data_IF_249542889322
#
_entry.id   IF_249542889322
#
_cell.length_a   1.000
_cell.length_b   1.000
_cell.length_c   1.000
_cell.angle_alpha   90.00
_cell.angle_beta   90.00
_cell.angle_gamma   90.00
#
_symmetry.space_group_name_H-M   'P 1'
#
loop_
_entity.id
_entity.type
_entity.pdbx_description
1 polymer ?
#
# COMPACT_ATOMS: atom_id res chain seq x y z
N UNK A 1 1.06 10.56 -1.88
CA UNK A 1 1.43 12.18 -2.14
C UNK A 1 3.10 12.27 -2.29
N UNK A 2 3.88 12.04 -2.09
CA UNK A 2 5.85 12.64 -2.48
C UNK A 2 5.61 12.41 -3.91
N UNK A 3 4.88 11.42 -4.93
CA UNK A 3 5.22 11.25 -6.28
C UNK A 3 4.16 11.79 -7.09
N UNK A 4 3.01 12.83 -6.23
CA UNK A 4 2.58 13.42 -7.04
C UNK A 4 2.90 14.58 -6.91
N UNK A 5 3.37 14.96 -5.91
CA UNK A 5 3.78 16.23 -5.51
C UNK A 5 5.19 16.76 -6.59
N UNK A 6 5.76 15.71 -6.37
CA UNK A 6 7.01 15.45 -7.39
C UNK A 6 6.65 15.91 -8.88
N UNK A 7 5.71 15.06 -9.28
CA UNK A 7 5.05 15.13 -10.88
C UNK A 7 4.54 16.68 -10.91
N UNK A 8 4.01 17.48 -9.87
CA UNK A 8 3.84 18.92 -9.70
C UNK A 8 4.67 19.19 -10.05
N UNK A 9 5.55 19.59 -9.22
CA UNK A 9 6.98 20.19 -8.91
C UNK A 9 7.99 20.26 -10.60
N UNK A 10 7.90 19.09 -11.18
CA UNK A 10 8.76 18.64 -12.26
C UNK A 10 7.61 19.45 -13.57
N UNK A 11 6.46 19.87 -13.41
CA UNK A 11 5.63 20.25 -14.27
C UNK A 11 5.06 19.37 -15.17
N UNK A 12 4.95 18.07 -14.58
CA UNK A 12 4.39 16.82 -15.05
C UNK A 12 3.03 16.20 -14.96
N UNK A 13 2.24 15.44 -15.62
CA UNK A 13 1.15 15.38 -15.31
C UNK A 13 1.14 14.42 -14.41
N UNK A 14 0.04 14.39 -13.50
CA UNK A 14 0.33 13.59 -12.50
C UNK A 14 -0.99 12.11 -12.53
N UNK A 15 -0.95 12.08 -14.13
CA UNK A 15 -1.20 10.64 -14.69
C UNK A 15 0.39 9.88 -14.59
N UNK A 16 0.94 10.48 -14.36
CA UNK A 16 2.25 9.47 -14.50
C UNK A 16 2.68 8.87 -13.39
N UNK A 17 1.42 8.83 -12.63
CA UNK A 17 1.70 7.80 -11.14
C UNK A 17 0.17 7.03 -11.31
N UNK A 18 0.56 5.81 -10.95
CA UNK A 18 -0.44 4.72 -10.94
C UNK A 18 -0.44 4.59 -9.76
N UNK A 19 -1.76 4.77 -9.05
CA UNK A 19 -2.32 3.91 -8.04
C UNK A 19 -2.68 2.38 -7.90
N UNK A 20 -1.91 1.61 -7.55
CA UNK A 20 -2.55 0.16 -7.31
C UNK A 20 -3.64 -0.56 -5.86
N UNK A 21 -4.61 -0.08 -5.34
CA UNK A 21 -5.31 -1.14 -4.08
C UNK A 21 -5.25 -2.51 -4.96
N UNK A 22 -4.34 -3.26 -4.19
CA UNK A 22 -5.08 -4.70 -4.51
C UNK A 22 -5.60 -5.50 -3.01
N UNK A 23 -7.01 -5.31 -3.05
CA UNK A 23 -7.27 -5.99 -1.92
C UNK A 23 -7.38 -7.55 -2.42
N UNK A 24 -6.92 -7.87 -0.46
CA UNK A 24 -6.77 -9.36 -0.44
C UNK A 24 -7.91 -10.02 1.34
N UNK A 25 -7.34 -11.22 1.57
CA UNK A 25 -8.17 -11.69 2.83
C UNK A 25 -8.87 -10.46 3.50
N UNK A 26 -7.71 -10.02 4.42
CA UNK A 26 -7.39 -8.89 5.58
C UNK A 26 -7.81 -7.60 5.09
N UNK A 27 -8.10 -7.09 3.72
CA UNK A 27 -8.27 -5.76 3.98
C UNK A 27 -9.64 -5.16 4.23
N UNK A 28 -9.74 -4.40 5.19
CA UNK A 28 -11.29 -3.73 5.69
C UNK A 28 -11.62 -2.54 4.42
N UNK A 29 -12.85 -2.88 4.74
CA UNK A 29 -13.69 -1.19 3.96
C UNK A 29 -12.98 -0.19 4.47
N UNK A 30 -12.60 0.28 5.76
CA UNK A 30 -12.19 1.13 5.55
C UNK A 30 -10.76 1.59 4.88
N UNK A 31 -10.12 0.92 5.04
CA UNK A 31 -8.58 0.82 4.49
C UNK A 31 -8.70 0.50 2.96
N UNK A 32 -9.55 0.25 2.37
CA UNK A 32 -9.75 -0.21 1.06
C UNK A 32 -10.65 1.36 0.26
N UNK A 33 -11.22 1.64 1.26
CA UNK A 33 -12.41 3.18 0.87
C UNK A 33 -11.24 4.21 0.49
N UNK A 34 -10.44 4.56 2.10
CA UNK A 34 -9.72 5.46 2.09
C UNK A 34 -8.14 5.56 1.10
N UNK A 35 -7.68 4.21 0.45
CA UNK A 35 -6.75 4.08 -0.64
C UNK A 35 -7.93 4.77 -2.20
N UNK A 36 -8.97 4.48 -2.09
CA UNK A 36 -9.60 4.61 -3.84
C UNK A 36 -9.86 6.22 -3.76
N UNK A 37 -10.36 6.87 -2.17
CA UNK A 37 -10.64 8.15 -2.16
C UNK A 37 -9.00 8.82 -2.69
N UNK A 38 -8.50 8.62 -1.47
CA UNK A 38 -7.45 9.00 -1.48
C UNK A 38 -6.60 9.50 -2.75
N UNK A 39 -6.86 8.20 -4.06
CA UNK A 39 -6.01 8.30 -5.25
C UNK A 39 -6.83 9.15 -6.51
N UNK A 40 -7.98 9.16 -5.53
CA UNK A 40 -9.01 10.16 -6.74
C UNK A 40 -9.03 11.77 -6.22
N UNK A 41 -8.79 11.81 -5.08
CA UNK A 41 -8.31 13.19 -4.50
C UNK A 41 -7.11 13.86 -4.65
N UNK A 42 -6.40 12.72 -5.00
CA UNK A 42 -4.91 13.53 -5.47
C UNK A 42 -4.89 13.10 -7.45
N UNK A 43 -5.81 13.37 -8.22
CA UNK A 43 -6.01 12.97 -9.36
C UNK A 43 -5.10 12.60 -9.99
N UNK A 44 -4.68 11.06 -9.56
CA UNK A 44 -3.89 10.11 -10.28
C UNK A 44 -3.92 8.85 -10.95
N UNK A 45 -3.68 8.32 -11.88
CA UNK A 45 -4.38 6.74 -12.36
C UNK A 45 -4.50 6.18 -11.26
N UNK A 46 -5.49 5.20 -11.45
CA UNK A 46 -5.77 3.90 -10.33
C UNK A 46 -6.30 2.78 -11.38
N UNK A 47 -5.57 2.00 -10.30
CA UNK A 47 -6.07 0.61 -10.53
C UNK A 47 -6.36 -0.37 -9.57
N UNK A 48 -7.74 -1.29 -9.95
CA UNK A 48 -7.51 -2.48 -8.46
C UNK A 48 -7.82 -3.48 -9.39
N UNK A 49 -6.69 -4.42 -8.34
CA UNK A 49 -6.54 -5.76 -8.65
C UNK A 49 -6.44 -6.57 -7.34
N UNK A 50 -7.51 -7.58 -7.39
CA UNK A 50 -7.96 -8.23 -6.06
C UNK A 50 -6.96 -9.68 -6.50
N UNK A 51 -6.40 -9.63 -5.41
CA UNK A 51 -4.89 -11.14 -4.99
C UNK A 51 -5.73 -12.19 -4.33
N UNK A 52 -6.94 -11.94 -4.11
CA UNK A 52 -7.53 -13.40 -3.48
C UNK A 52 -7.72 -14.55 -4.79
N UNK A 53 -8.00 -14.44 -5.87
CA UNK A 53 -7.86 -15.70 -6.69
C UNK A 53 -6.57 -16.03 -6.94
N UNK A 54 -5.80 -15.16 -6.95
CA UNK A 54 -4.42 -15.61 -7.27
C UNK A 54 -3.10 -16.31 -5.96
N UNK A 55 -4.09 -15.84 -5.19
CA UNK A 55 -3.90 -16.00 -3.85
C UNK A 55 -3.54 -17.89 -3.34
N UNK A 56 -5.16 -18.07 -3.85
CA UNK A 56 -6.17 -19.40 -3.78
C UNK A 56 -5.66 -20.76 -4.52
N UNK A 57 -4.83 -19.55 -6.12
CA UNK A 57 -4.50 -21.16 -6.60
C UNK A 57 -2.87 -21.45 -6.09
N UNK A 58 -2.49 -20.12 -5.91
CA UNK A 58 -1.04 -20.65 -5.31
C UNK A 58 -1.05 -21.41 -4.11
N UNK A 59 -1.90 -21.07 -3.17
CA UNK A 59 -2.09 -22.15 -2.06
C UNK A 59 -2.53 -23.60 -2.06
N UNK A 60 -3.27 -24.04 -3.78
CA UNK A 60 -3.52 -25.09 -4.21
C UNK A 60 -2.29 -25.23 -4.95
N UNK A 61 -1.71 -24.97 -5.53
CA UNK A 61 -0.27 -25.44 -6.09
C UNK A 61 1.13 -25.79 -5.17
N UNK A 62 0.95 -25.18 -4.03
CA UNK A 62 1.80 -25.67 -2.78
C UNK A 62 1.35 -26.53 -1.81
N UNK A 63 0.00 -27.29 -2.01
CA UNK A 63 -0.53 -27.89 -0.80
C UNK A 63 -1.12 -27.41 0.29
N UNK A 64 -1.40 -25.81 0.33
CA UNK A 64 -1.10 -25.26 1.77
C UNK A 64 -2.89 -25.08 1.59
N UNK A 65 -3.40 -25.48 2.81
CA UNK A 65 -4.82 -25.10 3.30
C UNK A 65 -5.17 -23.60 3.82
N UNK A 66 -5.73 -23.37 2.99
CA UNK A 66 -6.26 -21.81 3.22
C UNK A 66 -6.64 -21.16 4.43
N UNK A 67 -7.73 -21.90 4.77
CA UNK A 67 -7.50 -22.16 6.47
C UNK A 67 -6.80 -21.75 7.44
N UNK A 68 -5.39 -22.41 7.04
CA UNK A 68 -4.33 -22.09 8.28
C UNK A 68 -4.10 -20.52 7.60
N UNK A 69 -4.32 -19.78 8.83
CA UNK A 69 -3.41 -18.26 8.87
C UNK A 69 -2.18 -18.17 9.40
N UNK A 70 -1.43 -19.11 8.77
CA UNK A 70 -0.09 -18.93 9.07
C UNK A 70 0.87 -17.83 8.20
N UNK A 71 2.12 -17.75 8.67
CA UNK A 71 3.42 -17.17 7.82
C UNK A 71 3.27 -17.55 6.52
N UNK A 72 2.85 -18.56 6.22
CA UNK A 72 2.93 -18.92 4.14
C UNK A 72 1.29 -18.01 3.82
N UNK A 73 0.88 -18.17 4.34
CA UNK A 73 -0.54 -17.33 4.16
C UNK A 73 -0.43 -15.76 4.21
N UNK A 74 -0.16 -15.19 4.66
CA UNK A 74 0.51 -13.81 4.91
C UNK A 74 1.36 -13.38 3.74
N UNK A 75 2.73 -14.29 3.66
CA UNK A 75 4.02 -14.22 2.68
C UNK A 75 3.30 -14.10 1.29
N UNK A 76 2.15 -15.19 1.35
CA UNK A 76 1.85 -15.61 -0.40
C UNK A 76 1.33 -14.35 -0.69
N UNK A 77 0.40 -13.53 -0.04
CA UNK A 77 -0.37 -12.20 -0.44
C UNK A 77 0.26 -11.09 -0.45
N UNK A 78 1.35 -10.83 0.51
CA UNK A 78 2.53 -9.43 0.13
C UNK A 78 3.17 -10.36 -0.94
N UNK A 79 3.50 -11.19 -1.47
CA UNK A 79 4.60 -11.64 -2.68
C UNK A 79 3.64 -11.54 -4.13
N UNK A 80 2.62 -11.62 -3.91
CA UNK A 80 1.36 -11.54 -5.05
C UNK A 80 1.04 -9.51 -5.11
N UNK A 81 1.36 -9.01 -4.60
CA UNK A 81 1.17 -7.66 -4.60
C UNK A 81 2.53 -7.58 -5.01
N UNK A 82 3.75 -7.58 -5.02
CA UNK A 82 4.78 -7.31 -4.95
C UNK A 82 5.10 -8.15 -6.72
N UNK A 83 4.65 -9.16 -6.71
CA UNK A 83 4.67 -9.68 -8.55
C UNK A 83 4.42 -8.55 -9.54
N UNK A 84 2.47 -8.32 -8.76
CA UNK A 84 1.94 -7.59 -10.19
C UNK A 84 2.57 -6.55 -10.14
N UNK A 85 2.92 -5.20 -8.76
CA UNK A 85 3.23 -4.27 -9.16
C UNK A 85 4.89 -3.73 -9.92
N UNK A 86 5.69 -4.98 -9.82
CA UNK A 86 6.99 -5.37 -10.62
C UNK A 86 6.74 -5.43 -12.02
N UNK A 87 5.79 -6.31 -12.65
CA UNK A 87 5.04 -6.59 -14.05
C UNK A 87 4.08 -5.36 -14.13
N UNK A 88 3.19 -4.63 -13.52
CA UNK A 88 2.89 -3.49 -13.90
C UNK A 88 4.14 -2.42 -14.44
N UNK A 89 5.38 -2.50 -13.18
CA UNK A 89 6.42 -1.46 -13.99
C UNK A 89 6.58 -1.74 -15.86
N UNK A 90 6.98 -3.03 -15.27
CA UNK A 90 7.97 -3.29 -16.63
C UNK A 90 6.44 -3.27 -18.15
N UNK A 91 5.70 -3.22 -17.69
CA UNK A 91 4.70 -3.05 -18.49
C UNK A 91 4.62 -1.60 -18.87
N UNK A 92 4.26 -1.13 -18.00
CA UNK A 92 4.54 0.44 -18.70
C UNK A 92 5.34 1.37 -18.78
N UNK A 93 6.85 0.90 -18.69
CA UNK A 93 8.65 1.14 -18.76
C UNK A 93 8.18 2.41 -17.60
N UNK A 94 7.70 1.68 -16.48
CA UNK A 94 7.45 2.67 -14.90
C UNK A 94 8.65 2.38 -14.24
N UNK A 95 8.55 2.69 -12.66
CA UNK A 95 9.02 2.18 -11.82
C UNK A 95 8.34 1.93 -10.55
N UNK A 96 8.57 0.89 -9.83
CA UNK A 96 8.00 0.62 -8.45
C UNK A 96 8.29 1.58 -7.23
N UNK A 97 7.52 2.21 -6.73
CA UNK A 97 7.85 3.38 -5.63
C UNK A 97 7.29 2.98 -4.26
N UNK A 98 8.06 2.34 -3.48
CA UNK A 98 8.28 1.60 -2.49
C UNK A 98 7.64 2.29 -1.30
N UNK A 99 6.81 1.67 -0.14
CA UNK A 99 6.02 2.69 0.85
C UNK A 99 6.71 2.06 1.82
N UNK A 100 7.60 1.62 2.15
CA UNK A 100 8.32 0.40 3.75
C UNK A 100 9.43 1.64 4.17
N UNK A 101 9.02 1.95 5.48
CA UNK A 101 9.22 3.20 5.72
C UNK A 101 11.09 2.65 6.68
N UNK A 102 12.20 3.61 7.62
CA UNK A 102 13.09 3.59 7.80
C UNK A 102 12.92 2.16 8.94
N UNK A 103 11.64 2.44 10.05
CA UNK A 103 11.63 1.35 11.15
C UNK A 103 11.32 0.25 10.29
N UNK A 104 10.72 -0.21 9.69
CA UNK A 104 10.32 -1.61 9.13
C UNK A 104 11.62 -2.28 9.00
N UNK A 105 12.62 -1.19 7.66
CA UNK A 105 13.97 -1.67 7.49
C UNK A 105 14.59 -2.70 8.32
N UNK A 106 14.79 -1.28 9.65
CA UNK A 106 15.57 -1.58 10.57
C UNK A 106 15.71 -2.59 11.33
N UNK A 107 13.75 -3.22 11.59
CA UNK A 107 13.20 -4.01 12.26
C UNK A 107 13.41 -5.40 11.43
N UNK A 108 13.24 -5.16 10.68
CA UNK A 108 13.20 -6.44 9.38
C UNK A 108 11.63 -6.92 9.52
N UNK A 109 10.42 -6.01 9.98
CA UNK A 109 9.35 -5.94 9.49
C UNK A 109 8.33 -5.78 8.18
N UNK A 110 8.86 -7.09 7.47
CA UNK A 110 8.34 -6.97 6.04
C UNK A 110 8.43 -8.23 5.36
N UNK A 111 7.82 -8.97 4.82
CA UNK A 111 7.92 -9.95 4.23
C UNK A 111 9.08 -10.22 3.25
N UNK A 112 10.09 -11.12 3.54
CA UNK A 112 11.00 -11.11 3.06
C UNK A 112 10.72 -11.30 1.10
N UNK A 113 11.24 -10.93 -0.24
CA UNK A 113 10.89 -10.94 -1.34
C UNK A 113 8.95 -10.41 -1.61
N UNK A 114 8.67 -9.43 -0.39
CA UNK A 114 7.52 -8.84 -0.24
C UNK A 114 7.52 -7.62 -0.69
N UNK A 115 6.61 -6.96 0.79
CA UNK A 115 6.45 -5.68 0.64
C UNK A 115 7.36 -4.37 0.71
N UNK A 116 8.63 -4.77 1.32
CA UNK A 116 9.79 -4.04 0.88
C UNK A 116 10.37 -3.83 -0.18
N UNK A 117 9.91 -4.79 -1.51
CA UNK A 117 10.69 -4.46 -2.72
C UNK A 117 9.95 -3.69 -3.12
N UNK A 118 11.45 -2.87 -3.85
CA UNK A 118 10.24 -1.91 -4.61
C UNK A 118 11.66 -1.17 -5.96
N UNK A 119 11.72 -0.76 -6.55
CA UNK A 119 12.79 0.00 -7.14
C UNK A 119 13.66 1.76 -6.94
N UNK A 120 12.66 1.80 -6.04
CA UNK A 120 12.92 3.23 -5.43
C UNK A 120 12.04 3.27 -4.20
N UNK A 121 12.78 3.25 -2.91
CA UNK A 121 12.07 3.42 -1.70
C UNK A 121 12.22 5.04 -0.96
N UNK A 122 10.89 5.59 -1.56
CA UNK A 122 10.87 7.51 -1.38
C UNK A 122 11.53 7.33 0.49
N UNK A 123 10.60 6.49 1.23
CA UNK A 123 10.66 6.52 3.21
C UNK A 123 11.83 5.73 3.70
N UNK A 124 12.79 4.81 2.62
CA UNK A 124 13.58 4.30 3.34
C UNK A 124 14.71 5.00 4.46
N UNK A 125 14.55 6.27 4.33
CA UNK A 125 15.48 6.71 5.20
C UNK A 125 14.70 7.93 6.61
N UNK A 126 12.93 7.38 6.40
CA UNK A 126 12.06 7.99 7.22
C UNK A 126 11.65 7.17 8.60
N UNK A 127 12.02 7.17 9.76
CA UNK A 127 10.56 6.39 10.74
C UNK A 127 9.73 6.79 10.55
N UNK A 128 8.94 5.62 10.91
CA UNK A 128 7.18 5.47 11.04
C UNK A 128 7.19 6.76 11.60
N UNK A 129 7.16 7.22 13.01
CA UNK A 129 6.71 8.42 13.90
C UNK A 129 7.20 9.66 12.84
N UNK A 130 7.82 9.80 12.00
CA UNK A 130 7.77 11.16 11.50
C UNK A 130 7.37 10.99 10.31
N UNK A 131 6.88 9.84 9.17
CA UNK A 131 5.84 9.99 8.61
C UNK A 131 4.59 10.15 9.19
N UNK A 132 4.46 9.61 10.21
CA UNK A 132 2.80 9.79 10.50
C UNK A 132 2.77 11.79 11.10
N UNK A 133 3.67 12.19 11.62
CA UNK A 133 4.04 13.64 11.84
C UNK A 133 4.04 14.17 10.45
N UNK A 134 4.73 13.97 8.95
CA UNK A 134 4.52 14.63 8.06
C UNK A 134 3.44 14.47 7.51
N UNK A 135 2.60 13.18 7.34
CA UNK A 135 1.20 13.14 7.28
C UNK A 135 0.13 13.92 7.67
N UNK A 136 0.20 14.48 9.14
CA UNK A 136 -0.27 15.24 10.04
C UNK A 136 -0.43 16.68 9.02
N UNK A 137 1.50 16.97 8.86
CA UNK A 137 1.39 18.24 8.09
C UNK A 137 0.53 18.22 7.09
N UNK A 138 0.80 17.52 6.37
CA UNK A 138 0.28 17.51 4.65
C UNK A 138 -1.06 17.97 5.15
N UNK A 139 -1.99 17.31 6.02
CA UNK A 139 -3.29 16.99 6.30
C UNK A 139 -3.65 18.48 6.86
N UNK A 140 -3.18 19.38 7.26
CA UNK A 140 -3.17 20.92 7.99
C UNK A 140 -2.76 22.00 7.05
N UNK A 141 -1.95 21.18 6.06
CA UNK A 141 -1.41 22.19 4.90
C UNK A 141 -2.53 22.88 4.09
N UNK A 142 -2.32 23.95 3.35
CA UNK A 142 -2.75 24.23 2.13
C UNK A 142 -1.98 22.79 0.65
N UNK A 143 -1.11 22.22 0.81
CA UNK A 143 -1.02 21.14 -0.24
C UNK A 143 -1.65 20.34 -0.31
N UNK A 144 -2.82 20.06 0.09
CA UNK A 144 -4.24 18.82 -0.61
C UNK A 144 -5.60 19.63 -0.23
N UNK A 145 -6.77 19.28 -0.98
CA UNK A 145 -7.73 19.81 -1.23
C UNK A 145 -8.17 19.33 0.75
N UNK A 146 -10.11 19.59 0.74
CA UNK A 146 -10.21 19.20 2.09
C UNK A 146 -10.55 17.46 2.11
N UNK A 147 -10.78 17.23 0.94
CA UNK A 147 -10.98 15.66 0.97
C UNK A 147 -9.64 15.12 1.25
N UNK A 148 -8.87 15.23 0.44
CA UNK A 148 -7.35 14.63 0.65
C UNK A 148 -7.25 14.88 2.51
N UNK A 149 -7.49 15.81 2.66
CA UNK A 149 -6.89 16.06 4.62
C UNK A 149 -7.46 15.68 5.14
N UNK A 150 -9.34 15.24 5.14
CA UNK A 150 -9.70 14.51 5.75
C UNK A 150 -9.50 12.95 6.02
N UNK A 151 -9.22 12.64 4.71
CA UNK A 151 -8.89 11.50 4.79
C UNK A 151 -7.80 10.83 4.77
N UNK A 152 -6.09 11.50 5.17
CA UNK A 152 -5.59 11.72 5.93
C UNK A 152 -5.06 11.68 7.32
N UNK A 153 -6.14 12.19 7.96
CA UNK A 153 -6.61 12.21 9.17
C UNK A 153 -7.20 11.46 9.30
N UNK A 154 -8.08 10.48 8.97
CA UNK A 154 -8.73 9.12 8.90
C UNK A 154 -7.79 8.03 9.19
N UNK A 155 -7.05 7.87 8.10
CA UNK A 155 -5.85 7.19 7.55
C UNK A 155 -4.83 7.40 8.92
N UNK A 156 -4.39 8.26 9.38
CA UNK A 156 -3.72 8.19 11.31
C UNK A 156 -4.33 7.95 11.95
N UNK A 157 -5.64 8.03 11.92
CA UNK A 157 -6.58 7.38 13.32
C UNK A 157 -6.74 5.97 13.05
N UNK A 158 -6.37 5.33 11.68
CA UNK A 158 -6.50 4.07 12.03
C UNK A 158 -5.81 3.19 12.73
N UNK A 159 -6.43 2.21 13.42
CA UNK A 159 -5.42 1.42 14.50
C UNK A 159 -4.67 0.31 13.53
N UNK A 160 -3.47 -0.06 14.03
CA UNK A 160 -2.52 -1.10 13.46
C UNK A 160 -2.67 -2.30 14.01
N UNK A 161 -3.33 -2.76 12.61
CA UNK A 161 -3.88 -3.95 12.59
C UNK A 161 -2.86 -5.50 11.77
N UNK A 162 -2.64 -6.32 11.50
CA UNK A 162 -2.20 -7.22 10.58
C UNK A 162 -3.07 -6.95 9.48
N UNK A 163 -2.84 -6.56 8.39
CA UNK A 163 -3.62 -6.36 7.05
C UNK A 163 -3.67 -7.39 5.98
N UNK A 164 -2.92 -8.55 6.59
CA UNK A 164 -2.56 -10.20 5.69
C UNK A 164 -3.47 -10.61 6.50
N UNK A 165 -4.26 -10.66 7.32
CA UNK A 165 -5.01 -11.75 8.11
C UNK A 165 -6.33 -11.38 8.12
N UNK A 166 -7.95 -12.66 7.78
CA UNK A 166 -9.18 -11.96 8.19
C UNK A 166 -9.48 -11.04 9.28
N UNK A 167 -9.48 -10.44 9.43
CA UNK A 167 -10.49 -9.89 11.15
C UNK A 167 -10.99 -10.46 12.24
N UNK A 168 -10.73 -10.97 13.45
CA UNK A 168 -11.12 -11.94 14.07
C UNK A 168 -12.84 -12.03 14.26
N UNK A 169 -13.54 -12.47 14.62
CA UNK A 169 -14.78 -12.43 15.29
C UNK A 169 -15.30 -11.46 15.94
N UNK A 170 -14.22 -10.10 16.39
CA UNK A 170 -14.58 -9.27 16.92
C UNK A 170 -14.00 -7.86 16.22
N UNK A 171 -13.68 -8.33 15.00
CA UNK A 171 -13.43 -7.40 13.55
C UNK A 171 -12.01 -6.43 14.37
N UNK A 172 -11.31 -6.56 14.92
CA UNK A 172 -9.56 -6.81 15.18
C UNK A 172 -9.08 -7.26 14.27
#
# INVERSE_FOLDING_TARGET
LVAARACDYLGLSRDHVLGVTMPGFGTTDRTYNNALELMRSLGIQMKEISIKNAALQHFADIEHDPEIHDVTYENTQARERTQILMDLANKTNGLVVGTGDLSELALGWATYNGDHMSMYGVNAGVPKTLVRVLVNWVAHSKEVDETASRILLDVLDTPISPELLPPDKDGK
#
